data_IF_482015272823
#
_entry.id   IF_482015272823
#
_cell.length_a   1.000
_cell.length_b   1.000
_cell.length_c   1.000
_cell.angle_alpha   90.00
_cell.angle_beta   90.00
_cell.angle_gamma   90.00
#
_symmetry.space_group_name_H-M   'P 1'
#
loop_
_entity.id
_entity.type
_entity.pdbx_description
1 polymer ?
#
# COMPACT_ATOMS: atom_id res chain seq x y z
N UNK A 1 13.17 12.50 62.77
CA UNK A 1 12.45 11.72 61.23
C UNK A 1 11.60 10.54 62.08
N UNK A 2 10.36 11.40 63.05
CA UNK A 2 9.04 11.02 63.45
C UNK A 2 8.12 11.07 62.85
N UNK A 3 7.84 11.84 61.58
CA UNK A 3 6.46 12.34 60.81
C UNK A 3 6.16 11.01 59.76
N UNK A 4 7.27 10.68 59.37
CA UNK A 4 6.90 9.34 58.25
C UNK A 4 6.77 8.24 59.03
N UNK A 5 6.75 7.93 60.05
CA UNK A 5 6.20 6.47 60.51
C UNK A 5 4.56 6.80 61.00
N UNK A 6 4.26 7.81 61.60
CA UNK A 6 3.01 8.48 61.87
C UNK A 6 2.26 8.43 60.21
N UNK A 7 2.21 8.68 59.12
CA UNK A 7 1.85 8.40 58.05
C UNK A 7 1.39 6.67 57.83
N UNK A 8 2.64 6.22 57.66
CA UNK A 8 2.83 4.83 57.34
C UNK A 8 1.95 3.94 58.31
N UNK A 9 1.55 4.92 59.39
CA UNK A 9 0.07 3.59 60.06
C UNK A 9 -1.05 4.44 59.89
N UNK A 10 -1.32 5.17 59.42
CA UNK A 10 -2.56 5.77 58.89
C UNK A 10 -3.10 5.28 58.04
N UNK A 11 -2.37 4.32 56.91
CA UNK A 11 -2.97 4.03 55.96
C UNK A 11 -2.35 2.53 55.54
N UNK A 12 -2.79 1.23 55.27
CA UNK A 12 -2.36 0.26 55.59
C UNK A 12 -1.67 0.12 54.00
N UNK A 13 -1.99 0.27 52.99
CA UNK A 13 -1.40 0.64 51.86
C UNK A 13 -0.16 0.94 51.64
N UNK A 14 0.50 1.97 52.48
CA UNK A 14 1.33 3.10 52.53
C UNK A 14 2.84 2.03 53.57
N UNK A 15 2.19 0.86 54.06
CA UNK A 15 3.34 -0.43 54.24
C UNK A 15 3.70 -1.00 52.87
N UNK A 16 2.77 -1.11 52.54
CA UNK A 16 3.04 -2.29 51.19
C UNK A 16 4.14 -1.54 50.35
N UNK A 17 3.90 -0.14 50.43
CA UNK A 17 5.05 0.85 49.15
C UNK A 17 6.30 1.13 50.24
N UNK A 18 6.36 0.76 51.32
CA UNK A 18 7.79 1.36 51.90
C UNK A 18 8.49 -0.09 51.86
N UNK A 19 8.11 -1.46 51.24
CA UNK A 19 9.04 -2.13 50.71
C UNK A 19 10.06 -1.78 49.81
N UNK A 20 11.26 -1.46 50.37
CA UNK A 20 12.61 -1.18 48.84
C UNK A 20 12.30 -1.95 47.75
N UNK A 21 12.00 -3.32 47.83
CA UNK A 21 11.93 -4.15 46.53
C UNK A 21 11.05 -4.07 45.54
N UNK A 22 9.45 -3.12 46.26
CA UNK A 22 8.55 -2.79 45.86
C UNK A 22 8.56 -1.55 45.12
N UNK A 23 9.38 -0.77 45.29
CA UNK A 23 9.80 0.82 44.81
C UNK A 23 10.44 0.66 43.56
N UNK A 24 11.62 -0.27 43.77
CA UNK A 24 12.53 -1.20 42.79
C UNK A 24 11.85 -1.33 41.51
N UNK A 25 10.71 -1.74 41.81
CA UNK A 25 10.18 -2.89 40.81
C UNK A 25 8.71 -1.56 40.22
N UNK A 26 8.28 -1.33 40.94
CA UNK A 26 7.51 -0.17 40.41
C UNK A 26 8.56 1.22 39.49
N UNK A 27 9.74 1.45 40.16
CA UNK A 27 10.73 2.17 39.50
C UNK A 27 11.11 1.63 38.01
N UNK A 28 11.08 0.62 37.73
CA UNK A 28 11.56 -0.62 36.59
C UNK A 28 10.04 -0.86 35.89
N UNK A 29 9.39 -1.00 36.51
CA UNK A 29 7.59 -1.08 35.64
C UNK A 29 7.84 0.66 35.10
N UNK A 30 7.56 1.60 35.75
CA UNK A 30 7.67 2.87 35.09
C UNK A 30 8.39 2.70 33.99
N UNK A 31 9.37 2.84 34.09
CA UNK A 31 11.30 2.41 33.26
C UNK A 31 10.50 1.87 32.03
N UNK A 32 10.18 0.44 31.92
CA UNK A 32 9.70 -0.23 30.79
C UNK A 32 8.67 0.33 30.11
N UNK A 33 7.79 1.13 30.74
CA UNK A 33 6.69 1.47 30.21
C UNK A 33 6.54 2.97 29.43
N UNK A 34 7.54 3.47 30.20
CA UNK A 34 7.78 5.25 29.51
C UNK A 34 9.50 5.06 28.77
N UNK A 35 9.87 4.30 28.44
CA UNK A 35 11.12 3.95 27.90
C UNK A 35 11.05 3.08 27.05
N UNK A 36 10.50 1.56 27.01
CA UNK A 36 10.73 0.76 26.16
C UNK A 36 9.51 0.91 25.39
N UNK A 37 8.39 1.62 25.51
CA UNK A 37 7.20 1.92 25.13
C UNK A 37 7.21 2.89 24.28
N UNK A 38 7.72 3.54 23.64
CA UNK A 38 7.54 4.92 22.58
C UNK A 38 7.13 4.05 21.59
N UNK A 39 6.50 2.79 21.52
CA UNK A 39 5.83 1.87 20.59
C UNK A 39 4.36 1.95 20.44
N UNK A 40 3.63 2.19 21.86
CA UNK A 40 1.93 1.87 21.91
C UNK A 40 1.70 2.69 21.53
N UNK A 41 1.90 3.89 21.63
CA UNK A 41 0.69 4.71 21.22
C UNK A 41 0.96 5.77 19.48
N UNK A 42 2.30 4.74 18.60
CA UNK A 42 2.64 4.66 17.26
C UNK A 42 2.71 4.47 16.07
N UNK A 43 2.63 3.35 17.09
CA UNK A 43 3.02 2.48 15.67
C UNK A 43 1.37 1.86 14.86
N UNK A 44 0.36 2.09 16.07
CA UNK A 44 -0.51 1.86 15.03
C UNK A 44 -1.34 2.78 13.54
N UNK A 45 -0.65 3.49 13.68
CA UNK A 45 -1.32 4.25 12.55
C UNK A 45 -0.50 3.89 11.51
N UNK A 46 0.57 4.01 11.38
CA UNK A 46 1.72 3.23 10.86
C UNK A 46 1.18 2.35 9.62
N UNK A 47 1.22 0.93 10.58
CA UNK A 47 1.16 -0.26 10.70
C UNK A 47 -0.52 -0.49 9.90
N UNK A 48 -1.51 0.18 10.72
CA UNK A 48 -2.80 0.22 9.70
C UNK A 48 -2.68 0.92 8.19
N UNK A 49 -2.12 1.90 8.03
CA UNK A 49 -1.68 2.72 7.10
C UNK A 49 -0.93 1.96 6.21
N UNK A 50 -0.01 0.77 6.12
CA UNK A 50 0.66 0.07 5.74
C UNK A 50 -0.43 -1.11 5.36
N UNK A 51 -1.09 -2.04 5.95
CA UNK A 51 -2.40 -2.67 5.64
C UNK A 51 -3.15 -2.59 4.90
N UNK A 52 -3.56 -0.79 4.97
CA UNK A 52 -4.69 -0.31 4.13
C UNK A 52 -4.28 0.17 2.74
N UNK A 53 -3.02 0.63 2.95
CA UNK A 53 -2.51 0.98 1.54
C UNK A 53 -2.21 -0.94 0.35
N UNK A 54 -1.86 -2.08 1.08
CA UNK A 54 -1.73 -3.52 0.96
C UNK A 54 -3.01 -3.55 0.25
N UNK A 55 -4.11 -3.13 0.93
CA UNK A 55 -5.75 -4.16 0.72
C UNK A 55 -6.19 -3.09 -0.28
N UNK A 56 -6.08 -2.32 -0.60
CA UNK A 56 -5.81 -1.11 -1.38
C UNK A 56 -5.78 -1.72 -3.07
N UNK A 57 -4.34 -1.85 -2.87
CA UNK A 57 -3.78 -2.36 -4.08
C UNK A 57 -3.97 -4.19 -4.45
N UNK A 58 -4.22 -5.06 -3.34
CA UNK A 58 -5.42 -5.75 -3.65
C UNK A 58 -6.52 -5.91 -4.66
N UNK A 59 -7.18 -5.19 -3.83
CA UNK A 59 -8.59 -4.77 -4.92
C UNK A 59 -8.53 -4.17 -6.07
N UNK A 60 -7.42 -3.41 -6.11
CA UNK A 60 -7.47 -2.68 -7.39
C UNK A 60 -6.80 -3.92 -8.53
N UNK A 61 -5.75 -4.90 -7.84
CA UNK A 61 -5.17 -6.11 -8.93
C UNK A 61 -6.66 -7.02 -9.20
N UNK A 62 -7.52 -7.43 -8.47
CA UNK A 62 -8.48 -7.92 -8.40
C UNK A 62 -9.52 -7.94 -9.07
N UNK A 63 -9.77 -6.32 -9.48
CA UNK A 63 -10.44 -5.63 -10.49
C UNK A 63 -9.98 -5.99 -11.66
N UNK A 64 -8.81 -5.61 -12.04
CA UNK A 64 -7.98 -5.79 -12.90
C UNK A 64 -8.11 -7.22 -13.95
N UNK A 65 -7.69 -8.16 -12.50
CA UNK A 65 -7.73 -9.06 -13.16
C UNK A 65 -8.92 -9.46 -13.58
N UNK A 66 -10.35 -9.47 -12.95
CA UNK A 66 -11.11 -9.84 -13.28
C UNK A 66 -12.11 -9.09 -14.75
N UNK A 67 -11.61 -7.67 -15.35
CA UNK A 67 -12.12 -7.00 -16.50
C UNK A 67 -10.86 -7.99 -17.40
N UNK A 68 -9.62 -8.36 -17.43
CA UNK A 68 -8.97 -8.87 -18.04
C UNK A 68 -9.20 -10.09 -18.31
N UNK A 69 -9.80 -10.97 -17.18
CA UNK A 69 -10.53 -12.23 -17.41
C UNK A 69 -11.82 -12.04 -18.60
N UNK A 70 -12.74 -10.74 -18.48
CA UNK A 70 -13.63 -10.57 -19.31
C UNK A 70 -13.14 -10.51 -20.69
N UNK A 71 -12.10 -9.62 -21.03
CA UNK A 71 -11.72 -9.18 -22.58
C UNK A 71 -10.81 -10.99 -22.71
N UNK A 72 -10.22 -11.75 -22.13
CA UNK A 72 -9.89 -12.93 -22.81
C UNK A 72 -10.73 -13.51 -23.09
N UNK A 73 -12.25 -13.77 -22.85
CA UNK A 73 -13.07 -14.92 -22.63
C UNK A 73 -13.85 -14.41 -23.69
N UNK A 74 -13.89 -12.33 -24.43
CA UNK A 74 -13.71 -12.38 -25.53
C UNK A 74 -13.08 -12.78 -26.97
N UNK A 75 -11.80 -12.77 -26.50
CA UNK A 75 -10.71 -12.96 -27.13
C UNK A 75 -10.93 -14.21 -27.64
N UNK A 76 -11.00 -15.20 -27.30
CA UNK A 76 -11.57 -16.38 -27.25
C UNK A 76 -12.13 -16.95 -28.69
N UNK A 77 -12.90 -15.89 -28.92
CA UNK A 77 -13.67 -15.83 -30.19
C UNK A 77 -12.75 -15.76 -31.32
N UNK A 78 -12.32 -16.42 -31.95
CA UNK A 78 -11.26 -16.30 -33.23
C UNK A 78 -11.49 -15.06 -34.13
N UNK A 79 -13.11 -15.14 -34.71
CA UNK A 79 -13.23 -13.72 -35.27
C UNK A 79 -12.77 -12.35 -34.18
N UNK A 80 -12.74 -12.36 -33.12
CA UNK A 80 -13.00 -11.21 -32.01
C UNK A 80 -10.93 -10.90 -31.93
N UNK A 81 -10.35 -12.31 -32.29
CA UNK A 81 -8.93 -12.59 -31.80
C UNK A 81 -8.49 -11.66 -33.50
N UNK A 82 -8.63 -12.10 -34.65
CA UNK A 82 -8.23 -11.60 -35.39
C UNK A 82 -8.70 -9.93 -36.00
N UNK A 83 -9.91 -9.84 -35.71
CA UNK A 83 -10.43 -8.10 -35.22
C UNK A 83 -9.47 -6.97 -34.23
N UNK A 84 -9.25 -8.19 -33.06
CA UNK A 84 -7.85 -6.90 -32.42
C UNK A 84 -6.77 -7.31 -32.99
N UNK A 85 -6.05 -8.25 -33.63
CA UNK A 85 -4.75 -8.26 -34.16
C UNK A 85 -4.54 -7.52 -35.13
N UNK A 86 -5.51 -7.18 -36.29
CA UNK A 86 -5.79 -6.17 -37.26
C UNK A 86 -5.72 -5.05 -36.94
N UNK A 87 -6.46 -4.49 -35.76
CA UNK A 87 -6.61 -3.27 -35.12
C UNK A 87 -5.24 -2.85 -34.52
N UNK A 88 -5.13 -3.40 -33.89
CA UNK A 88 -3.70 -3.40 -32.48
C UNK A 88 -2.49 -3.04 -33.50
N UNK A 89 -2.44 -4.54 -34.02
CA UNK A 89 -0.99 -4.90 -34.26
C UNK A 89 -0.39 -4.95 -36.18
N UNK A 90 -2.10 -4.32 -36.95
CA UNK A 90 -2.07 -4.50 -38.03
C UNK A 90 -1.23 -5.33 -38.94
N UNK A 91 -2.05 -6.75 -37.96
CA UNK A 91 -1.43 -8.57 -39.15
C UNK A 91 -2.52 -8.48 -40.14
N UNK A 92 -1.70 -9.25 -41.36
CA UNK A 92 -2.02 -9.33 -42.14
C UNK A 92 -1.75 -10.71 -42.64
N UNK A 93 -3.02 -11.42 -43.64
CA UNK A 93 -2.54 -12.49 -44.25
C UNK A 93 -1.58 -12.72 -45.28
N UNK A 94 -0.93 -13.43 -45.77
CA UNK A 94 0.52 -13.69 -47.01
C UNK A 94 0.08 -13.00 -48.32
N UNK A 95 -1.50 -13.25 -48.75
CA UNK A 95 -2.05 -12.65 -49.73
C UNK A 95 -2.90 -11.23 -49.90
N UNK A 96 -2.69 -10.59 -48.38
CA UNK A 96 -3.18 -9.50 -48.10
C UNK A 96 -2.08 -7.82 -48.30
N UNK A 97 -2.60 -6.58 -48.50
CA UNK A 97 -1.81 -5.43 -48.64
C UNK A 97 -2.80 -4.56 -47.61
N UNK A 98 -1.75 -3.49 -46.72
CA UNK A 98 -2.23 -2.78 -46.04
C UNK A 98 -2.12 -1.42 -45.79
N UNK A 99 -2.77 -1.09 -46.68
CA UNK A 99 -2.71 0.77 -46.29
C UNK A 99 -3.06 1.38 -45.19
N UNK A 100 -2.23 2.35 -44.86
CA UNK A 100 -2.22 3.26 -43.90
C UNK A 100 -2.63 4.89 -44.19
N UNK A 101 -3.64 5.17 -44.44
CA UNK A 101 -3.74 6.71 -44.85
C UNK A 101 -3.86 7.66 -44.21
N UNK A 102 -2.71 8.24 -44.01
CA UNK A 102 -2.58 9.63 -43.25
C UNK A 102 -3.30 10.70 -43.84
N UNK A 103 -3.62 11.21 -43.09
CA UNK A 103 -4.31 13.03 -43.82
C UNK A 103 -3.36 14.05 -42.80
N UNK A 104 -2.62 15.09 -43.80
CA UNK A 104 -1.63 15.84 -43.43
C UNK A 104 -2.10 16.79 -42.08
N UNK A 105 -3.50 16.71 -42.01
CA UNK A 105 -4.18 17.72 -40.90
C UNK A 105 -3.67 16.79 -39.28
N UNK A 106 -3.28 15.62 -38.94
CA UNK A 106 -2.90 14.63 -37.80
C UNK A 106 -1.98 14.50 -37.75
N UNK A 107 -1.00 14.98 -38.99
CA UNK A 107 0.86 14.51 -38.50
C UNK A 107 1.25 15.55 -37.51
N UNK A 108 1.91 15.32 -35.97
CA UNK A 108 2.28 15.83 -35.59
C UNK A 108 3.92 16.72 -35.64
N UNK A 109 3.91 17.82 -35.52
CA UNK A 109 4.65 18.76 -36.10
C UNK A 109 6.75 18.52 -35.98
N UNK A 110 7.03 17.52 -35.62
CA UNK A 110 7.81 16.63 -35.50
C UNK A 110 8.52 15.76 -36.43
N UNK A 111 7.57 15.16 -37.56
CA UNK A 111 8.33 14.49 -38.12
C UNK A 111 8.25 14.89 -39.63
N UNK A 112 8.02 16.10 -40.05
CA UNK A 112 8.26 17.19 -41.25
C UNK A 112 9.18 17.42 -41.48
N UNK A 113 10.18 17.73 -39.75
CA UNK A 113 11.47 18.66 -40.16
C UNK A 113 12.99 17.33 -40.10
N UNK A 114 12.44 16.01 -40.21
CA UNK A 114 13.82 15.36 -40.50
C UNK A 114 13.31 14.62 -41.74
N UNK A 115 12.58 15.12 -42.85
CA UNK A 115 12.61 13.94 -44.08
C UNK A 115 13.28 15.42 -45.25
N UNK A 116 13.28 16.69 -45.14
CA UNK A 116 14.18 17.46 -45.77
C UNK A 116 15.48 18.08 -45.90
N UNK A 117 16.60 16.99 -45.60
CA UNK A 117 17.63 16.71 -45.67
C UNK A 117 18.51 15.42 -46.96
#
# INVERSE_FOLDING_TARGET
>A
MKAFSKLTTKYPFLKFIGNRYLLVIIFFAVWMFFIDNYSLYFDHPVLDKEIKELEENKAYYIQEIKKDSTSIKHLNNPDQTEKYAREQYYMKRENEDIYIIEFEEDVPEEVTTNKSL
#
